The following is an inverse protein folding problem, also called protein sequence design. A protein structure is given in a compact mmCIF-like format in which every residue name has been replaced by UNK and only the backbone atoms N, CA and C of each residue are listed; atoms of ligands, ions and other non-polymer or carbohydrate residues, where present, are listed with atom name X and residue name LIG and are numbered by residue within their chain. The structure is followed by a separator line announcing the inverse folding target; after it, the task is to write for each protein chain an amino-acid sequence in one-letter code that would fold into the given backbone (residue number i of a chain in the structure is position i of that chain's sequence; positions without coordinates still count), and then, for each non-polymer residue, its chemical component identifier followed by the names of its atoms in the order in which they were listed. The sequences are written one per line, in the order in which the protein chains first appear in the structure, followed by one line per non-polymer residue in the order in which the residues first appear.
data_IF_703325343607
#
_entry.id   IF_703325343607
#
_cell.length_a   1.000
_cell.length_b   1.000
_cell.length_c   1.000
_cell.angle_alpha   90.00
_cell.angle_beta   90.00
_cell.angle_gamma   90.00
#
_symmetry.space_group_name_H-M   'P 1'
#
loop_
_entity.id
_entity.type
_entity.pdbx_description
1 polymer ?
#
# COMPACT_ATOMS: atom_id res chain seq x y z
N UNK A 1 -2.84 -6.26 2.35
CA UNK A 1 -3.19 -4.92 2.23
C UNK A 1 -2.89 -3.91 2.88
N UNK A 2 -2.80 -2.92 2.79
CA UNK A 2 -2.71 -1.36 3.44
C UNK A 2 -3.76 -0.98 3.57
N UNK A 3 -4.09 -0.36 4.26
CA UNK A 3 -5.46 0.87 4.48
C UNK A 3 -7.03 0.08 4.10
N UNK A 4 -7.26 -1.10 4.88
CA UNK A 4 -7.82 -2.56 4.55
C UNK A 4 -9.33 -2.08 5.55
N UNK A 5 -9.09 -1.20 5.54
CA UNK A 5 -10.23 -1.04 6.98
C UNK A 5 -11.77 -0.76 6.77
N UNK A 6 -11.50 0.70 5.04
CA UNK A 6 -12.45 1.18 4.96
C UNK A 6 -12.28 1.68 3.52
N UNK A 7 -13.54 2.06 2.55
CA UNK A 7 -13.12 2.39 1.11
C UNK A 7 -12.51 0.99 0.11
N UNK A 8 -11.94 1.68 -0.99
CA UNK A 8 -10.86 0.81 -1.72
C UNK A 8 -10.56 -0.60 -1.22
N UNK A 9 -9.90 -0.44 0.13
CA UNK A 9 -9.05 -0.70 0.52
C UNK A 9 -9.52 -2.17 1.00
N UNK A 10 -10.96 -1.78 2.09
CA UNK A 10 -11.82 -2.81 2.11
C UNK A 10 -12.37 -3.48 1.28
N UNK A 11 -13.02 -3.41 0.19
CA UNK A 11 -13.37 -3.72 -1.14
C UNK A 11 -12.55 -4.87 -1.50
N UNK A 12 -11.37 -4.18 -1.62
CA UNK A 12 -10.15 -5.71 -2.06
C UNK A 12 -10.21 -6.63 -1.00
N UNK A 13 -9.70 -6.30 0.18
CA UNK A 13 -10.03 -7.75 0.88
C UNK A 13 -11.30 -8.18 1.48
N UNK A 14 -12.48 -7.35 1.33
CA UNK A 14 -13.86 -8.62 0.85
C UNK A 14 -13.62 -9.64 -0.22
N UNK A 15 -13.38 -9.24 -1.71
CA UNK A 15 -13.37 -9.24 -2.35
C UNK A 15 -12.23 -11.01 -2.66
N UNK A 16 -10.70 -10.50 -2.15
CA UNK A 16 -10.21 -11.82 -2.18
C UNK A 16 -10.46 -12.97 -0.67
N UNK A 17 -11.07 -12.08 0.15
CA UNK A 17 -11.75 -13.72 1.36
C UNK A 17 -12.68 -14.14 0.54
N UNK A 18 -13.48 -13.62 -0.55
CA UNK A 18 -15.23 -13.99 -0.26
C UNK A 18 -14.17 -15.23 -1.38
N UNK A 19 -13.12 -14.78 -2.65
CA UNK A 19 -12.68 -15.83 -3.40
C UNK A 19 -11.80 -16.78 -2.69
N UNK A 20 -11.79 -16.87 -1.86
CA UNK A 20 -11.23 -18.18 -0.53
C UNK A 20 -9.60 -17.81 -0.21
N UNK A 21 -9.13 -16.34 -0.90
CA UNK A 21 -7.73 -16.28 -0.76
C UNK A 21 -7.56 -16.23 0.90
N UNK A 22 -6.45 -16.61 1.81
CA UNK A 22 -6.22 -15.74 3.54
C UNK A 22 -5.43 -14.18 3.02
N UNK A 23 -6.05 -13.26 3.72
CA UNK A 23 -5.89 -11.89 3.40
C UNK A 23 -5.38 -11.21 4.83
N UNK A 24 -4.54 -10.46 5.22
CA UNK A 24 -4.19 -9.79 5.85
C UNK A 24 -4.43 -8.41 5.31
N UNK A 25 -4.17 -7.51 6.74
CA UNK A 25 -4.43 -6.28 6.30
C UNK A 25 -4.36 -5.41 7.16
N UNK A 26 -3.82 -4.46 6.73
CA UNK A 26 -3.35 -3.08 8.10
C UNK A 26 -4.23 -2.20 7.79
N UNK A 27 -4.60 -1.28 9.05
CA UNK A 27 -4.68 0.15 8.95
C UNK A 27 -4.58 0.76 10.65
N UNK A 28 -4.93 2.10 10.60
CA UNK A 28 -4.82 3.04 11.71
C UNK A 28 -6.01 3.11 12.26
N UNK A 29 -7.69 3.13 11.65
CA UNK A 29 -8.56 3.07 12.15
C UNK A 29 -8.98 1.19 12.94
N UNK A 30 -8.63 1.56 13.95
CA UNK A 30 -8.80 0.08 15.22
C UNK A 30 -10.32 -0.36 14.73
N UNK A 31 -10.88 0.54 15.18
CA UNK A 31 -12.79 -0.06 15.40
C UNK A 31 -12.95 -0.67 14.48
N UNK A 32 -12.48 0.15 13.29
CA UNK A 32 -13.18 -0.10 11.02
C UNK A 32 -12.91 -1.53 11.07
N UNK A 33 -11.27 -1.43 11.13
CA UNK A 33 -10.62 -2.38 11.09
C UNK A 33 -10.86 -4.08 11.69
N UNK A 34 -11.10 -4.13 13.07
CA UNK A 34 -11.96 -4.95 13.47
C UNK A 34 -12.70 -5.12 13.03
N UNK A 35 -13.89 -4.34 12.23
CA UNK A 35 -15.29 -4.61 11.81
C UNK A 35 -15.04 -5.41 10.87
N UNK A 36 -14.00 -5.03 9.52
CA UNK A 36 -13.97 -5.75 8.46
C UNK A 36 -13.22 -7.26 8.87
N UNK A 37 -12.62 -7.15 9.76
CA UNK A 37 -11.43 -8.76 10.01
C UNK A 37 -13.00 -9.75 10.75
N UNK A 38 -13.72 -9.46 11.23
CA UNK A 38 -15.24 -9.74 11.63
C UNK A 38 -16.12 -10.36 10.30
N UNK A 39 -16.30 -9.71 9.64
CA UNK A 39 -17.18 -9.50 8.73
C UNK A 39 -16.45 -10.46 7.55
N UNK A 40 -14.95 -10.70 7.18
CA UNK A 40 -14.42 -11.42 5.88
C UNK A 40 -13.85 -12.62 6.63
N UNK A 41 -13.28 -12.45 8.16
CA UNK A 41 -12.26 -13.59 8.45
C UNK A 41 -10.97 -13.51 8.19
N UNK A 42 -10.57 -12.52 7.38
CA UNK A 42 -8.89 -11.64 7.50
C UNK A 42 -8.82 -11.16 8.81
N UNK A 43 -6.89 -11.70 8.83
CA UNK A 43 -6.56 -11.35 9.61
C UNK A 43 -5.90 -9.13 9.80
N UNK A 44 -6.28 -8.61 10.83
CA UNK A 44 -6.10 -7.04 10.83
C UNK A 44 -5.10 -6.92 11.80
N UNK A 45 -4.32 -6.02 11.59
CA UNK A 45 -3.23 -5.48 12.41
C UNK A 45 -3.15 -3.53 12.31
N UNK A 46 -3.40 -3.71 13.73
CA UNK A 46 -2.86 -1.76 13.92
C UNK A 46 -2.06 -1.64 13.73
N UNK A 47 -1.65 -0.74 12.71
CA UNK A 47 -0.62 -0.30 12.12
C UNK A 47 -0.85 1.71 11.27
N UNK A 48 -0.12 2.44 11.96
CA UNK A 48 0.43 3.16 11.33
C UNK A 48 1.13 3.31 10.43
N UNK A 49 0.81 3.34 9.12
CA UNK A 49 2.21 3.43 7.83
C UNK A 49 3.14 4.28 7.93
N UNK A 50 2.92 5.67 8.02
CA UNK A 50 3.93 6.33 9.00
C UNK A 50 5.11 6.09 9.41
N UNK A 51 4.61 4.92 10.32
CA UNK A 51 5.57 4.76 11.40
C UNK A 51 6.77 3.61 10.82
N UNK A 52 7.56 3.74 10.73
CA UNK A 52 8.18 3.20 9.79
C UNK A 52 8.64 1.28 10.43
N UNK A 53 9.03 1.80 12.00
CA UNK A 53 9.07 0.45 12.53
C UNK A 53 8.08 -0.21 13.06
N UNK A 54 6.48 -0.04 12.95
CA UNK A 54 5.61 -0.19 12.99
C UNK A 54 5.45 -1.22 12.10
N UNK A 55 5.34 -0.58 10.55
CA UNK A 55 5.13 -1.27 9.09
C UNK A 55 6.28 -2.16 9.42
N UNK A 56 7.66 -2.24 9.41
CA UNK A 56 8.40 -2.94 8.95
C UNK A 56 8.13 -4.39 10.03
N UNK A 57 7.58 -4.61 11.16
CA UNK A 57 7.44 -5.40 12.29
C UNK A 57 6.15 -5.90 11.66
N UNK A 58 4.92 -5.23 11.51
CA UNK A 58 4.16 -6.10 10.88
C UNK A 58 4.15 -7.04 9.71
N UNK A 59 4.89 -6.71 8.75
CA UNK A 59 5.45 -6.91 7.31
C UNK A 59 6.27 -8.78 7.79
N UNK A 60 7.21 -7.99 8.36
CA UNK A 60 8.47 -9.01 8.98
C UNK A 60 7.28 -10.26 9.52
N UNK A 61 6.30 -10.08 10.71
CA UNK A 61 5.16 -10.94 11.12
C UNK A 61 4.90 -12.03 10.26
N UNK A 62 4.09 -10.93 9.14
CA UNK A 62 3.65 -11.81 8.21
C UNK A 62 4.48 -12.78 7.30
N UNK A 63 5.21 -11.94 6.52
CA UNK A 63 6.43 -12.98 5.70
C UNK A 63 7.26 -14.31 6.98
N UNK A 64 7.12 -13.79 7.95
CA UNK A 64 7.72 -15.24 8.42
C UNK A 64 6.28 -16.19 9.19
N UNK A 65 5.32 -16.22 8.91
CA UNK A 65 4.56 -16.79 9.32
C UNK A 65 4.03 -17.10 8.01
N UNK A 66 3.54 -16.81 6.89
CA UNK A 66 3.04 -17.02 5.65
C UNK A 66 4.07 -17.28 4.36
N UNK A 67 5.34 -17.07 5.15
CA UNK A 67 6.43 -17.47 3.66
C UNK A 67 6.51 -16.93 2.42
N UNK A 68 5.50 -16.28 2.15
CA UNK A 68 5.43 -15.63 1.01
C UNK A 68 3.89 -14.75 0.77
N UNK A 69 3.54 -14.12 -0.24
CA UNK A 69 2.25 -12.66 -0.12
C UNK A 69 2.81 -12.56 -1.78
N UNK A 70 0.80 -12.31 -1.98
CA UNK A 70 1.19 -11.12 -2.90
C UNK A 70 0.78 -9.61 -1.84
N UNK A 71 1.20 -8.66 -2.96
CA UNK A 71 1.18 -7.05 -1.88
C UNK A 71 0.36 -6.48 -2.54
N UNK A 72 -0.39 -5.66 -1.97
CA UNK A 72 -1.07 -4.90 -2.47
C UNK A 72 -1.11 -3.53 -1.51
N UNK A 73 -0.31 -2.19 -2.07
CA UNK A 73 -0.46 -1.27 -1.17
C UNK A 73 -1.57 0.17 -1.36
N UNK A 74 -2.37 0.46 -0.41
CA UNK A 74 -3.58 0.78 -0.94
C UNK A 74 -3.51 2.10 -0.12
N UNK A 75 -3.03 2.29 0.76
CA UNK A 75 -3.30 3.05 1.99
C UNK A 75 -3.08 4.87 1.44
N UNK A 76 -3.96 5.72 1.54
CA UNK A 76 -3.03 7.18 0.99
C UNK A 76 -4.19 8.08 1.95
N UNK A 77 -3.94 9.09 2.12
CA UNK A 77 -4.72 10.61 2.54
C UNK A 77 -4.54 11.42 1.55
N UNK A 78 -5.21 12.36 2.13
CA UNK A 78 -4.96 13.94 0.95
C UNK A 78 -5.54 14.86 1.65
N UNK A 79 -4.58 16.03 1.53
CA UNK A 79 -4.93 17.20 2.31
C UNK A 79 -4.82 18.30 0.84
N UNK A 80 -5.70 19.33 0.83
CA UNK A 80 -6.29 20.51 -0.71
C UNK A 80 -6.64 21.63 0.39
N UNK A 81 -5.37 22.06 0.15
CA UNK A 81 -5.20 23.50 0.54
C UNK A 81 -4.20 24.47 -0.07
N UNK A 82 -4.31 25.86 -0.44
CA UNK A 82 -3.39 27.04 -1.18
C UNK A 82 -1.96 26.49 -0.74
N UNK A 83 -1.21 26.77 -2.07
CA UNK A 83 0.40 26.32 -2.09
C UNK A 83 1.11 27.75 -0.97
N UNK A 84 0.32 28.58 -0.56
CA UNK A 84 0.72 29.83 -0.04
C UNK A 84 0.29 28.94 1.13
N UNK A 85 -0.57 28.30 1.88
CA UNK A 85 -0.73 27.94 3.16
C UNK A 85 -0.27 26.51 3.75
N UNK A 86 -0.27 25.95 2.32
CA UNK A 86 0.29 24.32 2.83
C UNK A 86 1.77 24.40 3.25
N UNK A 87 1.69 23.94 4.92
CA UNK A 87 3.32 23.39 5.55
C UNK A 87 4.10 22.81 4.91
N UNK A 88 5.26 22.78 4.86
CA UNK A 88 6.16 21.47 3.95
C UNK A 88 6.19 20.00 5.34
N UNK A 89 5.76 20.62 6.74
CA UNK A 89 5.10 18.95 7.56
C UNK A 89 3.30 18.68 6.76
N UNK A 90 3.14 18.89 6.04
CA UNK A 90 1.97 18.15 5.15
C UNK A 90 1.79 17.77 4.34
N UNK A 91 3.02 18.88 3.29
CA UNK A 91 3.66 17.97 2.21
C UNK A 91 4.62 16.67 2.84
N UNK A 92 5.33 16.51 3.68
CA UNK A 92 5.84 15.36 4.11
C UNK A 92 5.21 14.49 4.90
N UNK A 93 4.15 14.89 5.63
CA UNK A 93 2.80 13.90 5.96
C UNK A 93 2.40 13.33 5.18
N UNK A 94 2.13 13.81 3.70
CA UNK A 94 1.37 13.01 2.90
C UNK A 94 2.49 11.99 2.15
N UNK A 95 3.49 12.11 2.03
CA UNK A 95 4.88 11.70 1.48
C UNK A 95 4.66 10.89 1.92
N UNK A 96 4.93 10.49 3.52
CA UNK A 96 5.55 9.74 4.86
C UNK A 96 4.21 8.45 4.65
N UNK A 97 2.55 9.20 4.32
CA UNK A 97 1.61 8.11 4.50
C UNK A 97 1.30 7.53 3.26
N UNK A 98 2.00 8.50 1.58
CA UNK A 98 1.36 7.74 1.11
C UNK A 98 2.06 6.85 -0.02
N UNK A 99 3.50 7.43 -0.21
CA UNK A 99 5.06 7.10 -1.08
C UNK A 99 5.39 6.19 0.00
N UNK A 100 6.46 7.01 0.89
CA UNK A 100 7.28 5.77 1.77
C UNK A 100 6.84 4.11 2.03
N UNK A 101 5.85 4.00 2.31
CA UNK A 101 5.58 2.74 2.97
C UNK A 101 5.36 2.16 1.43
N UNK A 102 5.12 2.58 0.34
CA UNK A 102 5.44 1.75 -0.51
C UNK A 102 6.60 1.18 -1.06
N UNK A 103 7.37 1.67 -0.70
CA UNK A 103 8.96 1.29 -0.89
C UNK A 103 9.67 0.25 0.17
N UNK A 104 8.98 0.89 1.30
CA UNK A 104 9.23 -0.19 2.75
C UNK A 104 8.59 -1.60 1.97
N UNK A 105 7.49 -1.85 2.02
CA UNK A 105 6.87 -2.79 1.82
C UNK A 105 7.26 -3.90 0.55
N UNK A 106 7.68 -2.80 -0.29
CA UNK A 106 8.18 -3.89 -1.56
C UNK A 106 9.40 -4.25 -1.31
N UNK A 107 10.27 -3.26 -0.70
CA UNK A 107 11.87 -3.56 -0.31
C UNK A 107 11.57 -4.99 1.05
N UNK A 108 11.05 -5.02 1.56
CA UNK A 108 10.69 -6.10 2.64
C UNK A 108 10.55 -7.61 1.69
N UNK A 109 9.65 -7.32 0.86
CA UNK A 109 9.38 -8.17 0.70
C UNK A 109 10.69 -8.86 -0.96
N UNK A 110 11.36 -7.99 -1.21
CA UNK A 110 12.39 -8.33 -2.04
C UNK A 110 13.09 -9.12 -1.27
N UNK A 111 13.84 -8.42 -0.03
CA UNK A 111 15.08 -8.81 0.61
C UNK A 111 14.59 -10.29 1.58
N UNK A 112 13.09 -10.59 1.94
CA UNK A 112 12.54 -12.16 1.99
C UNK A 112 12.82 -12.61 1.03
N UNK A 113 12.32 -12.90 -0.23
CA UNK A 113 12.34 -13.46 -1.48
C UNK A 113 13.80 -13.60 -1.71
N UNK A 114 14.66 -12.65 -1.75
CA UNK A 114 16.42 -13.16 -1.72
C UNK A 114 17.01 -14.03 -0.97
N UNK A 115 16.67 -13.88 0.19
CA UNK A 115 16.50 -15.19 1.24
C UNK A 115 16.02 -16.40 0.58
N UNK A 116 15.44 -16.89 0.13
CA UNK A 116 14.71 -17.72 0.01
C UNK A 116 15.41 -18.62 -1.27
N UNK A 117 15.76 -20.08 -1.36
CA UNK A 117 16.40 -20.84 -2.55
C UNK A 117 15.39 -20.60 -3.51
N UNK A 118 16.42 -20.78 -4.70
CA UNK A 118 15.88 -21.17 -6.48
C UNK A 118 14.58 -21.30 -6.48
N UNK A 119 13.27 -21.59 -5.84
CA UNK A 119 11.91 -21.81 -6.44
C UNK A 119 10.82 -20.76 -6.26
N UNK A 120 11.30 -19.16 -6.54
CA UNK A 120 10.19 -18.10 -5.72
C UNK A 120 9.21 -18.22 -6.74
N UNK A 121 8.43 -18.42 -6.38
CA UNK A 121 7.31 -18.55 -7.01
C UNK A 121 6.71 -17.03 -7.32
N UNK A 122 5.94 -17.26 -8.56
CA UNK A 122 5.23 -16.02 -9.20
C UNK A 122 4.67 -14.89 -8.41
N UNK A 123 5.16 -13.86 -8.01
CA UNK A 123 4.53 -12.55 -6.79
C UNK A 123 4.19 -11.11 -7.67
N UNK A 124 3.15 -10.99 -7.05
CA UNK A 124 2.44 -9.97 -7.20
C UNK A 124 2.63 -8.68 -6.69
N UNK A 125 2.67 -7.54 -6.96
CA UNK A 125 2.66 -5.80 -6.18
C UNK A 125 1.99 -5.71 -6.68
N UNK A 126 0.73 -4.89 -6.53
CA UNK A 126 -0.03 -4.19 -7.02
C UNK A 126 -0.33 -2.50 -6.04
N UNK A 127 -0.08 -1.48 -6.72
CA UNK A 127 0.23 -0.48 -6.20
C UNK A 127 -0.91 0.92 -6.28
N UNK A 128 -1.88 1.33 -5.36
CA UNK A 128 -3.16 1.80 -5.61
C UNK A 128 -2.53 3.24 -6.00
N UNK A 129 -2.32 3.92 -7.14
CA UNK A 129 -1.86 5.30 -7.59
C UNK A 129 -3.53 6.28 -7.61
N UNK A 130 -3.47 7.13 -8.31
CA UNK A 130 -4.20 7.87 -9.05
C UNK A 130 -4.25 8.88 -10.14
N UNK A 131 -5.15 8.90 -10.80
CA UNK A 131 -5.66 9.74 -11.88
C UNK A 131 -4.70 10.94 -11.85
N UNK A 132 -4.56 11.28 -10.84
CA UNK A 132 -3.63 12.74 -10.14
C UNK A 132 -2.18 12.57 -10.62
N UNK A 133 -1.75 11.89 -10.71
CA UNK A 133 -0.13 11.18 -11.29
C UNK A 133 0.04 12.03 -12.87
N UNK A 134 -1.58 12.28 -13.02
CA UNK A 134 -1.06 12.96 -14.63
C UNK A 134 -1.96 14.21 -15.03
N UNK A 135 -3.34 14.10 -13.60
CA UNK A 135 -3.95 15.46 -13.85
C UNK A 135 -4.29 15.71 -12.53
N UNK A 136 -3.67 16.68 -12.31
CA UNK A 136 -3.71 17.63 -11.04
C UNK A 136 -4.83 18.71 -10.94
N UNK A 137 -5.13 18.88 -9.59
CA UNK A 137 -6.05 20.37 -9.47
C UNK A 137 -5.32 21.25 -8.69
N UNK A 138 -5.75 22.21 -8.22
CA UNK A 138 -4.87 23.47 -7.21
C UNK A 138 -5.12 22.99 -6.40
N UNK A 139 -4.14 22.98 -5.23
CA UNK A 139 -4.28 22.91 -3.85
C UNK A 139 -4.02 21.26 -3.72
N UNK A 140 -3.15 20.64 -4.45
CA UNK A 140 -3.22 19.48 -4.71
C UNK A 140 -2.09 18.77 -4.77
N UNK A 141 -1.02 19.66 -3.99
CA UNK A 141 0.55 19.36 -4.63
C UNK A 141 1.28 18.12 -4.14
N UNK A 142 0.96 17.98 -2.70
CA UNK A 142 1.66 16.83 -1.69
C UNK A 142 0.91 15.39 -2.34
N UNK A 143 -0.32 15.48 -2.57
CA UNK A 143 -1.05 14.43 -2.80
C UNK A 143 -0.75 13.98 -4.44
N UNK A 144 -0.54 14.71 -5.44
CA UNK A 144 -0.56 14.82 -7.06
C UNK A 144 1.26 14.36 -6.56
N UNK A 145 2.18 15.16 -5.89
CA UNK A 145 3.71 14.22 -5.84
C UNK A 145 3.61 13.05 -5.26
N UNK A 146 3.32 12.76 -4.49
CA UNK A 146 2.87 11.27 -3.56
C UNK A 146 2.95 10.39 -4.83
N UNK A 147 1.41 10.51 -5.82
CA UNK A 147 0.89 9.35 -6.62
C UNK A 147 1.80 9.61 -7.87
N UNK A 148 1.76 10.32 -8.43
CA UNK A 148 3.32 10.73 -9.03
C UNK A 148 4.29 10.10 -8.95
N UNK A 149 5.02 10.09 -7.47
CA UNK A 149 6.28 9.17 -7.50
C UNK A 149 5.60 7.92 -7.17
N UNK A 150 4.09 7.26 -6.63
CA UNK A 150 4.31 5.82 -6.52
C UNK A 150 4.07 4.94 -8.38
N UNK A 151 3.82 6.26 -8.95
CA UNK A 151 3.76 5.82 -10.50
C UNK A 151 5.06 5.62 -10.85
N UNK A 152 5.97 6.31 -10.87
CA UNK A 152 7.75 6.14 -10.65
C UNK A 152 7.78 4.87 -10.62
N UNK A 153 7.90 4.65 -9.24
CA UNK A 153 8.70 4.10 -8.32
C UNK A 153 8.00 2.34 -8.78
N UNK A 154 6.72 2.31 -9.15
CA UNK A 154 6.15 1.18 -10.07
C UNK A 154 7.25 0.34 -11.05
N UNK A 155 7.48 1.23 -12.09
CA UNK A 155 8.64 1.34 -13.39
C UNK A 155 10.00 0.47 -12.67
N UNK A 156 10.10 1.36 -11.49
CA UNK A 156 11.56 0.90 -11.16
C UNK A 156 11.65 0.07 -10.29
N UNK A 157 10.31 -0.63 -9.55
CA UNK A 157 10.39 -1.65 -8.74
C UNK A 157 9.94 -2.75 -9.91
N UNK A 158 9.47 -2.86 -10.78
CA UNK A 158 9.22 -3.62 -11.82
C UNK A 158 10.28 -4.21 -12.71
N UNK A 159 11.52 -3.19 -12.57
CA UNK A 159 12.66 -3.81 -13.30
C UNK A 159 13.41 -4.42 -11.95
N UNK A 160 13.70 -3.63 -11.26
CA UNK A 160 14.48 -4.54 -9.86
C UNK A 160 14.23 -5.75 -9.58
N UNK A 161 12.84 -5.87 -9.13
CA UNK A 161 12.17 -6.84 -8.95
C UNK A 161 11.76 -8.49 -9.33
N UNK A 162 12.12 -8.07 -10.72
CA UNK A 162 11.86 -9.23 -12.13
C UNK A 162 12.97 -10.59 -11.86
N UNK A 163 14.28 -10.18 -11.14
CA UNK A 163 15.11 -11.37 -11.17
C UNK A 163 14.59 -11.99 -9.81
N UNK A 164 13.17 -11.93 -9.22
CA UNK A 164 12.89 -12.73 -8.05
C UNK A 164 11.38 -12.83 -8.20
N UNK A 165 10.59 -13.16 -9.19
CA UNK A 165 9.67 -13.28 -10.79
C UNK A 165 8.87 -12.22 -9.86
N UNK A 166 8.64 -11.26 -9.34
CA UNK A 166 7.76 -10.11 -9.01
C UNK A 166 7.15 -9.50 -10.08
N UNK A 167 5.70 -9.55 -10.17
CA UNK A 167 5.74 -8.64 -11.20
C UNK A 167 4.45 -7.27 -10.14
N UNK A 168 5.31 -5.69 -11.06
CA UNK A 168 4.76 -4.79 -9.82
C UNK A 168 3.95 -3.65 -10.73
N UNK A 169 2.81 -3.37 -10.25
CA UNK A 169 1.79 -2.53 -11.89
C UNK A 169 1.17 -1.77 -10.63
N UNK A 170 0.39 -0.81 -11.00
CA UNK A 170 -0.23 -0.07 -10.51
C UNK A 170 -1.93 0.01 -10.99
N UNK A 171 -2.64 0.93 -10.55
CA UNK A 171 -4.12 0.82 -10.88
C UNK A 171 -4.22 2.37 -10.24
N UNK A 172 -4.79 3.21 -11.15
CA UNK A 172 -4.74 4.81 -11.40
C UNK A 172 -6.31 4.50 -11.29
N UNK A 173 -7.72 4.69 -10.15
CA UNK A 173 -8.24 5.28 -9.98
C UNK A 173 -8.67 6.83 -10.23
N UNK A 174 -9.84 7.12 -10.41
CA UNK A 174 -10.88 8.57 -10.61
C UNK A 174 -11.37 8.48 -9.44
N UNK A 175 -12.11 9.02 -9.64
CA UNK A 175 -13.25 9.36 -8.04
C UNK A 175 -13.82 8.51 -7.93
N UNK A 176 -13.58 7.92 -6.85
CA UNK A 176 -14.92 6.92 -6.31
C UNK A 176 -15.28 7.03 -5.06
N UNK A 177 -16.69 6.94 -5.05
CA UNK A 177 -17.50 7.03 -4.03
C UNK A 177 -17.51 5.89 -3.17
N UNK A 178 -16.56 6.16 -2.14
CA UNK A 178 -16.36 5.32 -0.80
C UNK A 178 -17.06 5.83 0.66
#
# INVERSE_FOLDING_TARGET
VTGGAEGIGKAIVEAFCKDGHKVAFCDINAVSGQQTARDTGAIFHSVDVSDKEALESCMQQILDEWKDIDLINNVGISKFSSITETSVEDFDKILSVNLRPVFITSRLLAIHRKTQSDSNPYGRIINICSTRYLMSEPGSEGYAASKGGIYSLTHALALSLSEWNITVNSIAPGWIQT
#
